data_IF_557397853849
#
_entry.id   IF_557397853849
#
_cell.length_a   1.000
_cell.length_b   1.000
_cell.length_c   1.000
_cell.angle_alpha   90.00
_cell.angle_beta   90.00
_cell.angle_gamma   90.00
#
_symmetry.space_group_name_H-M   'P 1'
#
loop_
_entity.id
_entity.type
_entity.pdbx_description
1 polymer ?
#
# COMPACT_ATOMS: atom_id res chain seq x y z
N UNK A 1 -20.50 -8.36 18.61
CA UNK A 1 -19.72 -9.37 19.73
C UNK A 1 -18.42 -8.54 20.65
N UNK A 2 -18.40 -8.16 21.38
CA UNK A 2 -17.33 -7.65 22.21
C UNK A 2 -15.75 -8.29 22.06
N UNK A 3 -14.92 -7.02 22.36
CA UNK A 3 -13.82 -7.55 22.30
C UNK A 3 -13.84 -8.68 23.86
N UNK A 4 -12.56 -9.94 24.20
CA UNK A 4 -12.68 -10.45 25.21
C UNK A 4 -11.82 -9.33 25.96
N UNK A 5 -12.17 -9.97 27.81
CA UNK A 5 -11.31 -9.03 28.52
C UNK A 5 -9.89 -9.18 28.23
N UNK A 6 -9.29 -10.28 28.15
CA UNK A 6 -7.47 -10.25 27.58
C UNK A 6 -7.52 -9.49 26.28
N UNK A 7 -8.24 -9.12 24.91
CA UNK A 7 -8.03 -7.80 24.42
C UNK A 7 -8.00 -6.81 24.71
N UNK A 8 -8.88 -6.34 25.72
CA UNK A 8 -9.05 -4.97 26.35
C UNK A 8 -7.67 -4.88 26.91
N UNK A 9 -7.56 -5.86 27.66
CA UNK A 9 -6.20 -6.03 28.70
C UNK A 9 -5.14 -5.16 28.00
N UNK A 10 -4.89 -6.28 26.96
CA UNK A 10 -3.56 -6.36 25.95
C UNK A 10 -3.71 -4.74 25.41
N UNK A 11 -5.09 -4.17 24.77
CA UNK A 11 -4.89 -2.84 24.56
C UNK A 11 -4.92 -1.33 24.90
N UNK A 12 -5.11 -1.71 26.69
CA UNK A 12 -4.78 -0.81 27.17
C UNK A 12 -3.17 -0.44 27.85
N UNK A 13 -2.28 -1.92 27.27
CA UNK A 13 -1.08 -1.87 27.59
C UNK A 13 -0.22 -0.78 26.79
N UNK A 14 0.57 -0.06 27.48
CA UNK A 14 1.33 1.17 26.64
C UNK A 14 1.91 0.47 25.25
N UNK A 15 2.64 -0.90 25.05
CA UNK A 15 2.66 -1.28 24.04
C UNK A 15 2.43 -1.65 23.20
N UNK A 16 0.65 -1.86 22.81
CA UNK A 16 -0.47 -1.70 22.09
C UNK A 16 -1.40 -0.52 21.70
N UNK A 17 -0.95 0.40 22.87
CA UNK A 17 -1.72 1.89 22.58
C UNK A 17 -1.96 2.23 21.38
N UNK A 18 -1.13 1.96 20.10
CA UNK A 18 -1.09 2.61 18.62
C UNK A 18 -2.21 1.51 18.11
N UNK A 19 -1.45 0.51 18.57
CA UNK A 19 -2.41 -0.49 18.08
C UNK A 19 -4.04 -0.37 17.88
N UNK A 20 -4.33 -0.18 19.46
CA UNK A 20 -5.78 0.31 19.69
C UNK A 20 -6.53 1.97 18.76
N UNK A 21 -5.82 2.65 18.42
CA UNK A 21 -5.46 3.92 17.64
C UNK A 21 -5.84 3.34 16.28
N UNK A 22 -5.23 2.60 15.52
CA UNK A 22 -5.90 1.79 14.24
C UNK A 22 -6.80 1.39 14.41
N UNK A 23 -6.53 0.24 15.01
CA UNK A 23 -8.10 -0.31 15.00
C UNK A 23 -9.26 0.20 14.66
N UNK A 24 -9.12 1.45 15.38
CA UNK A 24 -10.79 2.42 14.91
C UNK A 24 -10.66 3.03 13.66
N UNK A 25 -9.56 2.77 12.70
CA UNK A 25 -10.21 3.14 11.34
C UNK A 25 -10.39 2.20 10.84
N UNK A 26 -11.23 1.14 10.99
CA UNK A 26 -11.56 -0.37 10.27
C UNK A 26 -13.24 -0.25 10.76
N UNK A 27 -13.96 -0.70 9.81
CA UNK A 27 -15.32 -0.55 10.10
C UNK A 27 -15.73 -1.60 11.06
N UNK A 28 -14.86 -2.58 11.02
CA UNK A 28 -15.72 -3.89 11.67
C UNK A 28 -14.56 -3.71 13.25
N UNK A 29 -15.63 -3.53 13.96
CA UNK A 29 -14.62 -3.56 15.74
C UNK A 29 -14.42 -5.12 15.72
N UNK A 30 -12.97 -4.90 16.45
CA UNK A 30 -12.22 -6.13 17.07
C UNK A 30 -13.52 -6.56 17.90
N UNK A 31 -13.57 -8.43 17.90
CA UNK A 31 -14.03 -9.13 18.99
C UNK A 31 -13.46 -10.44 19.37
N UNK A 32 -13.68 -11.07 20.37
CA UNK A 32 -12.98 -12.26 20.53
C UNK A 32 -12.83 -12.77 19.48
N UNK A 33 -13.27 -13.20 18.89
CA UNK A 33 -13.08 -14.43 17.48
C UNK A 33 -11.97 -13.78 16.48
N UNK A 34 -11.76 -12.95 16.38
CA UNK A 34 -10.46 -12.12 16.12
C UNK A 34 -9.45 -12.62 16.44
N UNK A 35 -9.18 -12.75 17.50
CA UNK A 35 -8.08 -13.68 18.14
C UNK A 35 -7.47 -15.45 18.27
N UNK A 36 -6.59 -15.71 18.70
CA UNK A 36 -6.43 -16.74 19.24
C UNK A 36 -6.55 -17.40 20.41
N UNK A 37 -7.33 -18.19 20.85
CA UNK A 37 -7.11 -18.64 22.01
C UNK A 37 -5.42 -19.53 22.60
N UNK A 38 -5.30 -19.52 24.06
CA UNK A 38 -4.39 -20.03 24.38
C UNK A 38 -3.96 -20.87 23.99
N UNK A 39 -5.48 -22.28 23.61
CA UNK A 39 -5.23 -23.21 23.07
C UNK A 39 -4.35 -23.18 22.09
N UNK A 40 -4.65 -22.44 20.84
CA UNK A 40 -4.18 -22.15 19.30
C UNK A 40 -3.01 -22.07 19.84
N UNK A 41 -2.53 -21.07 20.60
CA UNK A 41 -1.13 -20.85 21.18
C UNK A 41 -0.10 -21.77 21.03
N UNK A 42 -0.59 -22.52 21.78
CA UNK A 42 -0.14 -23.67 22.71
C UNK A 42 -0.02 -24.99 21.28
N UNK A 43 -0.67 -24.91 20.64
CA UNK A 43 -0.93 -26.10 19.30
C UNK A 43 0.21 -25.23 18.20
N UNK A 44 0.12 -23.79 18.30
CA UNK A 44 1.42 -23.28 17.14
C UNK A 44 2.76 -23.41 17.96
N UNK A 45 2.83 -23.26 19.10
CA UNK A 45 4.02 -23.93 19.93
C UNK A 45 4.32 -25.02 19.56
N UNK A 46 3.52 -26.13 19.98
CA UNK A 46 3.87 -27.13 19.75
C UNK A 46 4.34 -27.88 18.58
N UNK A 47 3.60 -27.50 17.46
CA UNK A 47 3.65 -27.15 15.91
C UNK A 47 5.21 -26.72 15.64
N UNK A 48 5.94 -25.42 16.23
CA UNK A 48 6.79 -24.87 15.86
C UNK A 48 8.03 -25.67 16.45
N UNK A 49 7.96 -26.33 17.46
CA UNK A 49 8.68 -26.73 18.26
C UNK A 49 9.58 -26.04 19.43
N UNK A 50 9.35 -24.92 19.49
CA UNK A 50 9.05 -23.98 20.02
C UNK A 50 8.47 -23.09 20.42
N UNK A 51 8.83 -21.74 21.83
CA UNK A 51 7.62 -21.18 22.44
C UNK A 51 8.15 -20.06 21.81
N UNK A 52 6.73 -19.56 21.32
CA UNK A 52 6.88 -18.03 20.60
C UNK A 52 6.97 -17.12 21.69
N UNK A 53 8.04 -16.06 21.03
CA UNK A 53 8.33 -14.26 21.75
C UNK A 53 6.64 -14.27 22.33
N UNK A 54 6.79 -13.35 23.66
CA UNK A 54 5.75 -13.15 24.52
C UNK A 54 5.02 -12.04 23.66
N UNK A 55 5.49 -10.90 22.92
CA UNK A 55 4.93 -10.22 22.13
C UNK A 55 4.08 -11.28 20.74
N UNK A 56 4.55 -12.12 20.44
CA UNK A 56 3.69 -12.82 19.09
C UNK A 56 2.40 -13.50 19.71
N UNK A 57 2.80 -13.93 20.96
CA UNK A 57 0.96 -14.77 21.39
C UNK A 57 0.45 -13.51 22.01
N UNK A 58 0.76 -12.59 22.26
CA UNK A 58 -0.13 -11.19 22.37
C UNK A 58 -0.25 -10.58 21.20
N UNK A 59 -0.16 -10.62 20.21
CA UNK A 59 -0.54 -10.13 18.80
C UNK A 59 -1.57 -11.51 18.58
N UNK A 60 -1.60 -12.48 18.71
CA UNK A 60 -2.30 -13.18 18.17
C UNK A 60 -3.24 -13.30 18.90
N UNK A 61 -3.35 -13.46 20.05
CA UNK A 61 -4.51 -12.94 21.11
C UNK A 61 -5.32 -11.85 20.80
N UNK A 62 -4.79 -10.85 20.33
CA UNK A 62 -5.00 -9.59 19.58
C UNK A 62 -5.60 -9.60 18.34
N UNK A 63 -5.26 -10.35 17.26
CA UNK A 63 -5.19 -10.13 16.00
C UNK A 63 -5.71 -11.58 15.20
N UNK A 64 -5.10 -12.80 15.23
CA UNK A 64 -4.59 -13.55 15.09
C UNK A 64 -5.41 -14.16 14.00
N UNK A 65 -6.39 -13.92 13.97
CA UNK A 65 -7.84 -14.64 12.90
C UNK A 65 -7.92 -13.58 12.07
N UNK A 66 -7.86 -12.41 12.10
CA UNK A 66 -8.37 -11.06 11.40
C UNK A 66 -7.20 -10.48 10.61
N UNK A 67 -5.86 -10.88 10.49
CA UNK A 67 -4.88 -10.17 9.70
C UNK A 67 -4.72 -11.02 8.25
N UNK A 68 -4.79 -9.98 7.41
CA UNK A 68 -4.74 -10.48 5.99
C UNK A 68 -3.59 -9.48 5.33
N UNK A 69 -3.00 -9.86 4.18
CA UNK A 69 -2.07 -8.97 3.44
C UNK A 69 -2.76 -8.18 2.05
N UNK A 70 -2.51 -6.73 2.11
CA UNK A 70 -2.92 -6.09 1.50
C UNK A 70 -1.46 -6.16 0.26
N UNK A 71 -0.19 -5.34 0.87
CA UNK A 71 0.83 -5.36 0.08
C UNK A 71 2.05 -6.68 0.52
N UNK A 72 2.55 -6.21 1.95
CA UNK A 72 3.42 -7.14 2.49
C UNK A 72 2.33 -8.53 3.42
N UNK A 73 3.12 -9.12 3.54
CA UNK A 73 2.09 -10.62 4.15
C UNK A 73 2.98 -10.36 5.99
N UNK A 74 1.40 -10.43 6.86
CA UNK A 74 2.08 -10.49 8.30
C UNK A 74 1.81 -12.01 7.77
N UNK A 75 2.77 -12.60 9.33
CA UNK A 75 2.49 -14.12 9.49
C UNK A 75 1.27 -14.76 10.15
N UNK A 76 0.35 -15.17 9.63
CA UNK A 76 -1.19 -15.89 9.87
C UNK A 76 -0.37 -16.55 10.76
N UNK A 77 -1.18 -16.96 12.43
CA UNK A 77 -0.97 -18.51 12.67
C UNK A 77 -1.00 -19.71 12.41
N UNK A 78 -1.42 -20.15 10.92
CA UNK A 78 -1.34 -21.45 10.52
C UNK A 78 -0.37 -21.52 9.24
N UNK A 79 0.24 -20.05 9.21
CA UNK A 79 1.83 -19.75 8.23
C UNK A 79 3.27 -19.27 8.54
N UNK A 80 2.90 -19.40 10.06
CA UNK A 80 4.17 -19.70 10.82
C UNK A 80 5.31 -20.38 10.46
N UNK A 81 6.46 -20.50 10.29
CA UNK A 81 7.29 -21.12 10.27
C UNK A 81 8.80 -20.22 11.03
N UNK A 82 9.76 -21.31 11.09
CA UNK A 82 11.09 -21.44 11.91
C UNK A 82 12.20 -21.42 11.00
N UNK A 83 13.11 -20.14 11.46
CA UNK A 83 14.75 -20.69 10.35
C UNK A 83 15.42 -20.38 11.52
N UNK A 84 16.74 -21.41 11.61
CA UNK A 84 17.27 -21.29 12.77
C UNK A 84 16.83 -20.58 13.78
N UNK A 85 15.84 -21.13 14.63
CA UNK A 85 15.37 -20.93 15.77
C UNK A 85 14.90 -19.08 15.73
N UNK A 86 14.40 -18.83 14.40
CA UNK A 86 13.88 -17.35 14.55
C UNK A 86 12.02 -17.77 13.93
N UNK A 87 11.35 -17.20 14.74
CA UNK A 87 10.02 -16.91 14.10
C UNK A 87 9.70 -16.39 12.76
N UNK A 88 9.32 -16.37 11.41
CA UNK A 88 9.37 -15.25 10.80
C UNK A 88 7.44 -14.57 11.43
N UNK A 89 7.75 -12.94 11.53
CA UNK A 89 7.19 -12.44 11.75
C UNK A 89 5.94 -11.56 10.64
N UNK A 90 6.90 -11.55 9.76
CA UNK A 90 6.01 -10.78 8.64
C UNK A 90 7.13 -10.84 7.37
N UNK A 91 6.84 -10.78 6.28
CA UNK A 91 7.15 -10.67 5.11
C UNK A 91 6.94 -9.81 3.95
N UNK A 92 7.65 -9.23 3.36
CA UNK A 92 7.74 -7.93 2.55
C UNK A 92 7.71 -8.46 0.84
N UNK A 93 6.78 -7.83 0.41
CA UNK A 93 6.97 -7.52 -1.11
C UNK A 93 8.12 -6.73 -1.80
N UNK A 94 8.66 -7.66 -1.90
CA UNK A 94 10.41 -7.20 -2.48
C UNK A 94 11.38 -7.27 -1.40
N UNK A 95 11.49 -7.79 -0.59
CA UNK A 95 12.00 -7.91 0.56
C UNK A 95 12.39 -8.78 1.53
N UNK A 96 13.26 -8.67 2.46
CA UNK A 96 13.27 -9.86 3.28
C UNK A 96 12.71 -10.01 4.42
N UNK A 97 11.86 -11.33 4.96
CA UNK A 97 11.58 -11.68 5.95
C UNK A 97 11.84 -10.99 7.01
N UNK A 98 11.10 -10.57 8.45
CA UNK A 98 11.45 -9.94 9.40
C UNK A 98 10.95 -11.25 10.14
N UNK A 99 12.18 -11.55 11.18
CA UNK A 99 11.73 -12.58 11.98
C UNK A 99 12.33 -12.08 13.48
N UNK A 100 11.80 -12.81 14.45
CA UNK A 100 11.81 -13.17 15.90
C UNK A 100 12.56 -13.51 16.70
N UNK A 101 13.65 -13.59 17.24
CA UNK A 101 14.55 -14.43 18.07
C UNK A 101 13.52 -14.71 19.44
N UNK A 102 13.68 -15.71 20.39
CA UNK A 102 12.85 -16.19 21.42
C UNK A 102 13.03 -14.84 22.20
N UNK A 103 11.93 -14.40 23.41
CA UNK A 103 12.09 -13.50 24.40
C UNK A 103 10.87 -13.02 24.48
N UNK A 104 10.93 -11.91 25.65
CA UNK A 104 9.57 -10.84 25.77
C UNK A 104 9.55 -10.28 24.50
N UNK A 105 9.95 -9.32 24.12
CA UNK A 105 10.12 -8.47 22.46
C UNK A 105 11.10 -8.15 22.52
N UNK A 106 11.75 -9.29 21.80
CA UNK A 106 13.20 -9.22 20.97
C UNK A 106 13.58 -8.50 20.16
N UNK A 107 14.69 -7.59 19.61
CA UNK A 107 14.76 -7.26 18.46
C UNK A 107 14.79 -7.73 17.51
N UNK A 108 14.12 -7.45 16.14
CA UNK A 108 13.93 -7.83 15.41
C UNK A 108 14.78 -7.76 14.14
N UNK A 109 15.45 -8.90 13.41
CA UNK A 109 16.12 -9.59 12.42
C UNK A 109 15.69 -9.84 11.07
N UNK A 110 16.23 -9.22 10.18
CA UNK A 110 16.18 -9.41 9.02
C UNK A 110 17.58 -9.84 8.41
N UNK A 111 17.91 -11.57 7.77
CA UNK A 111 18.67 -12.00 7.19
C UNK A 111 19.87 -11.37 6.12
N UNK A 112 19.32 -10.58 5.49
CA UNK A 112 19.51 -10.20 4.21
C UNK A 112 20.27 -8.88 4.36
N UNK A 113 21.01 -8.34 5.77
CA UNK A 113 21.96 -6.97 5.40
C UNK A 113 20.55 -6.10 5.71
N UNK A 114 19.18 -5.63 5.94
CA UNK A 114 18.55 -4.78 5.69
C UNK A 114 19.38 -3.53 6.85
N UNK A 115 19.53 -1.98 6.23
CA UNK A 115 19.82 -1.23 6.79
C UNK A 115 19.20 -0.86 7.77
N UNK A 116 17.65 -1.83 8.04
CA UNK A 116 16.72 -0.84 8.78
C UNK A 116 17.28 -0.75 10.51
N UNK A 117 16.54 0.28 10.93
CA UNK A 117 17.20 0.30 12.73
C UNK A 117 16.77 -1.02 13.78
N UNK A 118 17.36 -1.39 14.48
CA UNK A 118 17.08 -2.32 15.14
C UNK A 118 16.02 -2.04 16.36
N UNK A 119 15.26 -2.41 16.26
CA UNK A 119 13.90 -1.66 17.01
C UNK A 119 12.97 -3.65 17.44
N UNK A 120 12.23 -3.35 18.88
CA UNK A 120 12.16 -4.41 19.16
C UNK A 120 10.81 -5.20 18.34
N UNK A 121 10.10 -6.25 18.49
CA UNK A 121 9.24 -7.02 17.36
C UNK A 121 8.33 -6.28 17.47
N UNK A 122 7.44 -5.65 19.03
CA UNK A 122 6.29 -5.05 18.91
C UNK A 122 5.82 -3.75 17.64
N UNK A 123 7.05 -2.82 18.13
CA UNK A 123 7.43 -1.96 17.55
C UNK A 123 7.33 -1.70 15.87
N UNK A 124 7.92 -3.01 15.52
CA UNK A 124 7.82 -3.41 14.15
C UNK A 124 6.45 -3.68 13.30
N UNK A 125 6.01 -4.49 14.66
CA UNK A 125 4.31 -5.19 14.44
C UNK A 125 3.28 -4.13 14.21
N UNK A 126 3.56 -2.84 14.96
CA UNK A 126 2.86 -1.63 14.46
C UNK A 126 3.11 -0.87 13.22
N UNK A 127 4.22 -0.84 13.10
CA UNK A 127 5.13 -0.28 12.11
C UNK A 127 4.25 -0.31 11.18
N UNK A 128 4.63 -1.68 10.71
CA UNK A 128 3.75 -2.50 9.66
C UNK A 128 2.57 -2.79 9.23
N UNK A 129 1.44 -2.99 10.84
CA UNK A 129 0.28 -2.58 10.18
C UNK A 129 0.23 -1.34 10.01
N UNK A 130 0.23 0.09 10.20
CA UNK A 130 0.29 1.30 9.92
C UNK A 130 0.78 1.84 8.41
N UNK A 131 1.58 1.23 7.85
CA UNK A 131 2.32 1.03 6.99
C UNK A 131 1.20 0.34 5.51
N UNK A 132 0.72 -0.96 6.25
CA UNK A 132 -0.57 -1.36 5.27
C UNK A 132 -1.92 -0.87 5.42
N UNK A 133 -1.78 0.47 6.46
CA UNK A 133 -2.78 0.89 6.27
C UNK A 133 -2.94 1.87 5.84
N UNK A 134 -1.54 2.54 5.42
CA UNK A 134 -1.57 3.69 4.24
C UNK A 134 -1.38 2.95 2.91
N UNK A 135 -1.03 2.08 2.77
CA UNK A 135 -0.95 1.61 1.90
C UNK A 135 -2.48 0.93 0.86
N UNK A 136 -2.78 0.75 1.86
CA UNK A 136 -4.49 0.11 1.74
C UNK A 136 -5.29 1.52 1.29
N UNK A 137 -5.35 2.32 2.15
CA UNK A 137 -5.73 3.86 1.47
C UNK A 137 -5.17 4.45 -0.05
N UNK A 138 -3.71 4.37 -0.11
CA UNK A 138 -2.70 4.71 -1.07
C UNK A 138 -3.39 4.41 -2.66
N UNK A 139 -3.47 2.91 -2.33
CA UNK A 139 -4.09 2.03 -3.28
C UNK A 139 -5.46 2.24 -3.65
N UNK A 140 -5.93 3.24 -2.65
CA UNK A 140 -7.61 3.45 -3.07
C UNK A 140 -8.57 1.66 -3.04
N UNK A 141 -7.54 0.83 -1.95
CA UNK A 141 -8.42 -0.69 -2.06
C UNK A 141 -9.58 -0.76 -0.81
N UNK A 142 -9.63 0.41 0.25
CA UNK A 142 -10.56 0.74 0.86
C UNK A 142 -10.24 -0.26 2.15
N UNK A 143 -9.31 -1.13 1.96
CA UNK A 143 -9.12 -2.15 2.55
C UNK A 143 -7.50 -2.22 3.36
N UNK A 144 -7.48 -2.32 4.73
CA UNK A 144 -6.21 -2.78 5.20
C UNK A 144 -5.85 -3.94 5.49
N UNK A 145 -4.84 -4.68 6.49
CA UNK A 145 -4.86 -6.18 7.10
C UNK A 145 -6.02 -6.47 7.92
N UNK A 146 -6.51 -5.45 8.46
CA UNK A 146 -8.04 -5.95 9.52
C UNK A 146 -9.13 -6.06 8.67
N UNK A 147 -8.95 -5.69 7.56
CA UNK A 147 -10.16 -5.98 6.89
C UNK A 147 -10.36 -4.30 6.33
N UNK A 148 -12.05 -4.06 5.42
CA UNK A 148 -12.36 -2.68 5.20
C UNK A 148 -12.39 -1.27 5.96
N UNK A 149 -11.97 -0.51 5.72
CA UNK A 149 -12.09 0.54 6.59
C UNK A 149 -13.37 1.33 6.29
N UNK A 150 -13.39 2.14 7.69
CA UNK A 150 -14.62 3.16 7.54
C UNK A 150 -14.77 4.44 6.41
N UNK A 151 -15.97 4.43 6.11
CA UNK A 151 -16.35 5.12 4.53
C UNK A 151 -15.98 6.73 5.24
N UNK A 152 -15.23 7.23 6.31
CA UNK A 152 -14.71 8.07 6.38
C UNK A 152 -13.16 8.43 6.03
N UNK A 153 -12.99 7.29 6.20
CA UNK A 153 -11.31 7.14 6.15
C UNK A 153 -10.86 7.71 4.70
N UNK A 154 -10.10 8.79 4.72
CA UNK A 154 -9.40 9.47 3.25
C UNK A 154 -7.81 9.14 3.29
N UNK A 155 -7.34 8.55 1.95
CA UNK A 155 -5.94 9.26 1.92
C UNK A 155 -5.39 10.05 0.74
N UNK A 156 -4.20 9.55 0.26
CA UNK A 156 -4.08 10.36 -1.19
C UNK A 156 -2.76 9.49 -1.78
N UNK A 157 -2.86 9.26 -3.00
CA UNK A 157 -1.71 8.76 -3.65
C UNK A 157 -0.56 9.43 -2.86
N UNK A 158 0.47 8.35 -3.43
CA UNK A 158 1.77 8.61 -2.89
C UNK A 158 2.58 10.32 -3.62
N UNK A 159 2.48 11.10 -2.60
CA UNK A 159 3.09 12.58 -2.99
C UNK A 159 4.32 12.54 -3.28
N UNK A 160 4.94 12.71 -4.44
CA UNK A 160 6.45 12.73 -4.77
C UNK A 160 7.00 14.22 -5.17
N UNK A 161 6.02 15.01 -5.15
CA UNK A 161 6.33 16.76 -5.73
C UNK A 161 6.08 17.87 -5.03
N UNK A 162 6.03 17.33 -3.42
CA UNK A 162 6.19 18.32 -2.19
C UNK A 162 6.92 18.99 -2.79
N UNK A 163 6.65 20.44 -2.03
CA UNK A 163 7.71 22.23 -1.76
C UNK A 163 8.54 21.59 -0.77
N UNK A 164 9.35 22.47 -0.32
CA UNK A 164 9.94 22.60 0.76
C UNK A 164 9.14 23.19 1.76
N UNK A 165 8.28 24.04 1.10
CA UNK A 165 7.31 24.85 1.77
C UNK A 165 6.14 23.74 2.34
N UNK A 166 5.45 23.07 1.70
CA UNK A 166 4.60 22.33 1.92
C UNK A 166 5.00 21.27 3.07
N UNK A 167 6.31 20.60 2.77
CA UNK A 167 6.98 20.06 4.10
C UNK A 167 7.28 20.55 4.94
N UNK A 168 8.00 21.98 5.34
CA UNK A 168 7.60 22.42 6.42
C UNK A 168 6.56 23.04 6.89
N UNK A 169 5.53 23.52 6.01
CA UNK A 169 3.98 23.39 6.69
C UNK A 169 3.76 22.06 7.24
N UNK A 170 3.88 21.27 6.50
CA UNK A 170 3.17 19.53 7.38
C UNK A 170 3.80 19.35 8.84
N UNK A 171 4.95 19.88 8.61
CA UNK A 171 5.70 19.18 9.58
C UNK A 171 5.50 20.20 11.10
N UNK A 172 5.47 21.70 10.88
CA UNK A 172 4.81 22.86 11.36
C UNK A 172 3.19 22.39 11.91
N UNK A 173 2.44 21.91 11.37
CA UNK A 173 0.88 21.38 11.70
C UNK A 173 1.02 20.14 12.38
N UNK A 174 1.32 19.41 11.83
CA UNK A 174 1.66 17.72 12.40
C UNK A 174 3.01 17.17 12.93
N UNK A 175 3.18 17.27 14.43
CA UNK A 175 3.88 17.27 15.02
C UNK A 175 4.78 15.46 14.93
N UNK A 176 5.88 14.86 15.07
CA UNK A 176 6.43 13.41 15.39
C UNK A 176 5.56 12.98 15.96
N UNK A 177 4.95 12.05 15.37
CA UNK A 177 4.11 10.99 16.43
C UNK A 177 5.74 10.42 17.25
N UNK A 178 4.84 10.64 18.66
CA UNK A 178 6.15 10.17 19.83
C UNK A 178 5.56 8.25 20.34
N UNK A 179 5.17 7.83 18.50
CA UNK A 179 4.97 6.49 19.03
C UNK A 179 6.11 6.01 18.33
N UNK A 180 6.77 4.77 19.23
CA UNK A 180 7.82 3.81 18.36
C UNK A 180 7.73 3.45 17.30
N UNK A 181 8.45 3.62 16.06
CA UNK A 181 8.17 3.32 14.97
C UNK A 181 9.10 2.94 14.42
N UNK A 182 9.21 1.54 13.65
CA UNK A 182 10.75 1.21 12.71
C UNK A 182 11.00 2.50 11.98
N UNK A 183 12.47 2.52 12.08
CA UNK A 183 13.16 3.40 10.21
C UNK A 183 13.41 2.30 9.94
N UNK A 184 12.70 2.10 8.60
CA UNK A 184 13.28 1.07 7.48
C UNK A 184 13.94 2.01 6.32
N UNK A 185 15.65 2.01 6.74
CA UNK A 185 16.03 1.97 5.45
C UNK A 185 16.06 1.13 4.68
N UNK A 186 16.00 1.74 3.74
CA UNK A 186 15.88 1.21 2.56
C UNK A 186 17.35 1.02 2.09
N UNK A 187 17.77 -0.14 1.74
CA UNK A 187 19.50 0.19 0.80
C UNK A 187 18.90 0.99 -0.52
N UNK A 188 19.81 1.62 -1.05
CA UNK A 188 19.57 1.89 -2.50
C UNK A 188 19.33 0.18 -3.36
N UNK A 189 18.75 0.75 -4.38
CA UNK A 189 18.63 -0.64 -5.22
C UNK A 189 20.12 -0.98 -6.01
N UNK A 190 20.94 -0.63 -5.32
CA UNK A 190 22.26 -0.92 -5.86
C UNK A 190 21.81 -2.86 -6.00
N UNK A 191 21.70 -3.56 -7.19
CA UNK A 191 21.93 -4.91 -7.97
C UNK A 191 21.87 -5.56 -6.69
N UNK A 192 20.60 -5.70 -6.00
CA UNK A 192 20.20 -7.15 -5.66
C UNK A 192 20.13 -7.93 -6.92
N UNK A 193 20.91 -8.47 -6.67
CA UNK A 193 21.27 -9.51 -8.68
C UNK A 193 20.02 -10.21 -8.27
N UNK A 194 19.10 -9.63 -9.29
CA UNK A 194 17.90 -10.21 -9.92
C UNK A 194 18.49 -10.65 -11.07
N UNK A 195 19.73 -10.54 -11.69
CA UNK A 195 20.48 -10.96 -12.83
C UNK A 195 20.61 -12.72 -12.42
N UNK A 196 20.72 -13.04 -11.86
CA UNK A 196 20.95 -14.13 -11.51
C UNK A 196 19.25 -15.28 -11.59
N UNK A 197 18.38 -14.95 -11.58
CA UNK A 197 16.71 -15.40 -12.03
C UNK A 197 16.44 -15.09 -12.88
N UNK A 198 17.04 -14.29 -14.21
CA UNK A 198 16.78 -13.77 -15.45
C UNK A 198 16.97 -14.37 -16.65
N UNK A 199 17.76 -15.92 -16.87
CA UNK A 199 18.54 -15.82 -18.16
C UNK A 199 17.76 -15.92 -19.53
N UNK A 200 16.77 -15.19 -19.56
CA UNK A 200 16.14 -14.51 -20.66
C UNK A 200 15.66 -13.37 -20.52
N UNK A 201 16.04 -12.42 -20.72
CA UNK A 201 16.34 -11.11 -21.77
C UNK A 201 15.68 -9.85 -21.09
N UNK A 202 16.65 -8.61 -20.74
CA UNK A 202 16.31 -7.65 -20.98
C UNK A 202 15.20 -6.56 -20.57
N UNK A 203 14.80 -6.24 -19.49
CA UNK A 203 13.59 -5.48 -18.96
C UNK A 203 14.20 -4.05 -19.69
N UNK A 204 13.19 -3.38 -20.16
CA UNK A 204 13.20 -1.87 -20.82
C UNK A 204 13.01 -0.89 -19.91
N UNK A 205 12.35 -0.98 -18.58
CA UNK A 205 11.97 -0.23 -16.90
C UNK A 205 12.77 0.52 -16.88
N UNK A 206 13.87 0.52 -17.03
CA UNK A 206 15.21 1.33 -16.75
C UNK A 206 15.02 2.88 -17.00
N UNK A 207 13.89 3.85 -16.29
CA UNK A 207 14.90 5.22 -16.36
C UNK A 207 14.06 6.10 -15.37
N UNK A 208 15.24 5.82 -13.50
CA UNK A 208 15.06 7.08 -12.59
C UNK A 208 16.01 6.71 -11.43
N UNK A 209 16.89 6.28 -11.96
CA UNK A 209 17.70 6.31 -11.00
C UNK A 209 18.74 7.67 -10.92
N UNK A 210 18.85 7.90 -9.56
CA UNK A 210 20.02 9.09 -9.40
C UNK A 210 21.00 8.96 -9.72
N UNK A 211 21.82 10.07 -9.88
CA UNK A 211 23.41 9.76 -10.16
C UNK A 211 24.42 9.33 -8.81
N UNK A 212 24.57 8.26 -9.02
CA UNK A 212 25.58 7.26 -7.96
C UNK A 212 26.97 7.88 -7.38
N UNK A 213 26.94 9.52 -7.92
CA UNK A 213 28.10 10.14 -7.14
C UNK A 213 28.14 11.15 -6.24
N UNK A 214 26.77 11.03 -5.51
CA UNK A 214 26.28 11.39 -4.25
C UNK A 214 26.36 10.71 -3.07
N UNK A 215 27.09 10.74 -1.65
CA UNK A 215 26.94 9.81 -0.54
C UNK A 215 26.05 9.91 -0.02
N UNK A 216 25.26 8.42 -0.47
CA UNK A 216 23.75 8.41 -0.02
C UNK A 216 23.51 8.34 1.47
N UNK A 217 22.71 9.00 2.04
CA UNK A 217 22.19 9.29 3.47
C UNK A 217 20.93 8.22 3.41
N UNK A 218 21.37 7.26 4.50
CA UNK A 218 20.14 6.45 4.60
C UNK A 218 18.75 7.16 5.15
N UNK A 219 18.02 6.83 4.63
CA UNK A 219 16.55 7.64 4.56
C UNK A 219 15.69 6.74 5.56
N UNK A 220 16.20 7.98 6.72
CA UNK A 220 14.64 7.34 7.81
C UNK A 220 13.55 7.45 7.37
N UNK A 221 12.30 7.05 7.08
CA UNK A 221 11.04 6.69 7.29
C UNK A 221 10.74 7.66 8.71
N UNK A 222 10.58 9.04 8.32
CA UNK A 222 9.47 9.42 9.92
C UNK A 222 7.91 9.58 9.87
N UNK A 223 7.47 9.87 10.99
CA UNK A 223 5.95 9.20 10.91
C UNK A 223 5.24 10.84 11.79
N UNK A 224 4.42 11.39 11.01
CA UNK A 224 3.27 12.62 12.11
C UNK A 224 2.19 12.56 11.81
N UNK A 225 1.38 13.34 13.31
CA UNK A 225 0.10 12.89 12.81
C UNK A 225 -0.35 13.80 14.17
N UNK A 226 -1.70 13.44 14.16
CA UNK A 226 -2.79 13.67 15.35
C UNK A 226 -3.66 12.43 15.96
N UNK A 227 -4.63 12.37 16.23
CA UNK A 227 -5.68 11.47 17.18
C UNK A 227 -6.39 11.16 15.42
N UNK A 228 -6.41 11.55 14.36
CA UNK A 228 -7.28 11.54 13.24
C UNK A 228 -6.62 11.46 11.65
N UNK A 229 -5.20 11.55 12.10
CA UNK A 229 -3.89 12.04 11.00
C UNK A 229 -2.66 11.37 11.38
N UNK A 230 -2.24 10.43 10.06
CA UNK A 230 -1.20 9.73 10.00
C UNK A 230 -0.15 10.27 8.30
N UNK A 231 0.45 10.44 8.88
CA UNK A 231 1.50 10.97 7.62
C UNK A 231 2.97 10.35 7.94
N UNK A 232 3.18 9.61 6.51
CA UNK A 232 4.92 9.06 6.85
C UNK A 232 5.44 9.70 5.54
N UNK A 233 6.50 10.53 5.82
CA UNK A 233 7.63 11.01 4.83
C UNK A 233 8.76 9.45 4.70
N UNK A 234 8.73 9.27 3.50
CA UNK A 234 9.48 8.49 3.14
C UNK A 234 10.81 9.59 2.28
N UNK A 235 11.86 8.72 2.75
CA UNK A 235 13.35 9.62 1.56
C UNK A 235 13.53 11.14 1.55
N UNK A 236 12.84 12.19 2.30
CA UNK A 236 12.58 13.47 2.03
C UNK A 236 11.92 13.56 0.71
N UNK A 237 11.67 12.44 -0.19
CA UNK A 237 10.95 12.79 -1.31
C UNK A 237 9.06 12.47 -1.60
N UNK A 238 8.90 11.85 -0.71
CA UNK A 238 7.38 11.07 -0.78
C UNK A 238 7.01 11.27 1.20
N UNK A 239 5.56 11.73 0.18
CA UNK A 239 4.70 11.41 1.86
C UNK A 239 3.39 10.56 1.42
N UNK A 240 3.02 10.07 2.11
CA UNK A 240 1.78 9.24 2.41
C UNK A 240 1.14 9.60 3.81
N UNK A 241 0.09 9.98 3.52
CA UNK A 241 -1.46 9.96 3.93
C UNK A 241 -2.37 9.46 4.41
N UNK A 242 -3.00 9.43 5.52
CA UNK A 242 -4.22 9.22 5.69
C UNK A 242 -5.37 9.72 6.70
N UNK A 243 -6.41 9.83 6.79
CA UNK A 243 -7.20 10.45 7.83
C UNK A 243 -7.98 9.78 8.27
N UNK A 244 -8.64 9.56 9.65
CA UNK A 244 -9.45 8.86 9.89
C UNK A 244 -11.69 9.43 9.69
N UNK A 245 -11.27 10.82 9.49
CA UNK A 245 -13.01 11.83 9.46
C UNK A 245 -12.75 12.65 8.42
N UNK A 246 -13.26 12.72 7.78
CA UNK A 246 -13.42 13.58 6.73
C UNK A 246 -13.07 15.65 7.10
N UNK A 247 -13.17 15.76 8.46
CA UNK A 247 -13.18 17.42 9.08
C UNK A 247 -10.91 17.28 9.23
N UNK A 248 -11.04 16.22 9.31
CA UNK A 248 -9.20 15.87 9.25
C UNK A 248 -8.78 15.81 8.05
N UNK A 249 -9.21 15.26 6.92
CA UNK A 249 -8.90 15.38 5.77
C UNK A 249 -8.97 16.94 5.32
N UNK A 250 -10.31 17.70 5.28
CA UNK A 250 -10.07 19.29 5.31
C UNK A 250 -8.82 20.18 5.55
N UNK A 251 -8.57 19.66 6.87
CA UNK A 251 -7.67 20.18 7.54
C UNK A 251 -5.90 20.34 6.86
N UNK A 252 -5.88 18.85 6.48
CA UNK A 252 -4.93 18.60 5.36
C UNK A 252 -4.74 18.91 4.11
N UNK A 253 -5.97 19.20 3.96
CA UNK A 253 -5.81 19.49 2.66
C UNK A 253 -5.65 21.33 2.21
N UNK A 254 -5.75 21.79 3.34
CA UNK A 254 -5.39 23.16 3.99
C UNK A 254 -4.00 23.41 3.75
N UNK A 255 -3.44 22.47 3.63
CA UNK A 255 -1.89 22.40 3.88
C UNK A 255 -1.55 22.01 2.87
N UNK A 256 -2.08 20.96 2.00
CA UNK A 256 -1.05 20.54 1.02
C UNK A 256 -1.88 20.86 -0.43
N UNK A 257 -3.15 21.76 -0.21
CA UNK A 257 -3.65 22.03 -1.41
C UNK A 257 -3.97 20.69 -2.09
N UNK A 258 -4.92 19.82 -1.67
CA UNK A 258 -4.84 18.29 -2.27
C UNK A 258 -5.77 18.28 -3.87
N UNK A 259 -5.59 19.74 -4.22
CA UNK A 259 -6.92 20.03 -5.49
C UNK A 259 -6.08 21.01 -6.34
N UNK A 260 -4.48 21.02 -6.16
CA UNK A 260 -3.82 22.41 -7.14
C UNK A 260 -3.39 21.79 -8.20
N UNK A 261 -3.43 20.36 -8.15
CA UNK A 261 -2.21 19.49 -9.37
C UNK A 261 -3.40 18.98 -10.20
N UNK A 262 -4.20 19.64 -10.52
CA UNK A 262 -5.20 19.06 -11.45
C UNK A 262 -5.86 17.57 -11.23
N UNK A 263 -6.64 16.66 -11.82
CA UNK A 263 -7.15 15.09 -12.32
C UNK A 263 -6.51 14.50 -13.09
N UNK A 264 -6.40 12.93 -12.07
CA UNK A 264 -5.35 12.06 -12.42
C UNK A 264 -7.31 11.22 -13.05
N UNK A 265 -6.53 10.76 -14.34
CA UNK A 265 -8.06 9.88 -14.82
C UNK A 265 -7.19 8.42 -15.12
N UNK A 266 -7.80 7.95 -14.21
CA UNK A 266 -7.58 6.01 -14.59
C UNK A 266 -8.38 5.28 -15.57
N UNK A 267 -7.36 4.78 -16.47
CA UNK A 267 -8.53 3.98 -17.39
C UNK A 267 -8.09 2.40 -17.07
N UNK A 268 -9.33 1.52 -16.49
CA UNK A 268 -8.43 -0.11 -16.63
C UNK A 268 -9.02 -0.76 -17.17
N UNK A 269 -8.39 -1.90 -17.55
CA UNK A 269 -9.18 -2.99 -18.05
C UNK A 269 -9.13 -4.48 -17.05
N UNK A 270 -10.48 -4.75 -16.75
CA UNK A 270 -10.82 -5.93 -16.21
C UNK A 270 -9.55 -7.12 -16.98
N UNK A 271 -9.41 -8.18 -15.28
CA UNK A 271 -8.51 -9.14 -16.18
C UNK A 271 -8.90 -9.72 -17.21
N UNK A 272 -8.21 -9.82 -18.74
CA UNK A 272 -8.82 -10.68 -19.51
C UNK A 272 -8.39 -12.64 -19.46
N UNK A 273 -9.82 -12.71 -19.76
CA UNK A 273 -9.21 -14.32 -19.10
C UNK A 273 -8.40 -14.67 -20.00
N UNK A 274 -7.13 -15.77 -19.32
CA UNK A 274 -5.82 -16.34 -20.14
C UNK A 274 -6.11 -16.97 -21.50
N UNK A 275 -7.65 -17.35 -21.74
CA UNK A 275 -7.47 -17.68 -23.19
C UNK A 275 -7.71 -16.66 -23.97
N UNK A 276 -7.83 -15.40 -23.82
CA UNK A 276 -8.49 -14.63 -24.40
C UNK A 276 -6.87 -13.42 -24.75
N UNK A 277 -6.09 -13.49 -23.42
CA UNK A 277 -4.85 -12.78 -23.34
C UNK A 277 -4.05 -14.17 -24.05
N UNK A 278 -4.55 -14.99 -24.48
CA UNK A 278 -3.36 -16.16 -25.00
C UNK A 278 -4.02 -15.94 -26.65
N UNK A 279 -4.89 -15.28 -26.76
CA UNK A 279 -5.31 -15.37 -28.23
C UNK A 279 -5.03 -13.77 -28.87
N UNK A 280 -4.58 -12.98 -28.01
CA UNK A 280 -4.23 -11.89 -28.47
C UNK A 280 -2.94 -11.59 -28.72
N UNK A 281 -2.01 -12.37 -27.58
CA UNK A 281 -0.84 -12.46 -27.51
C UNK A 281 -0.01 -13.82 -29.06
N UNK A 282 -1.09 -14.16 -29.39
CA UNK A 282 -1.09 -15.21 -30.76
C UNK A 282 -0.91 -14.12 -32.19
N UNK A 283 -1.64 -13.12 -31.96
CA UNK A 283 -2.05 -12.09 -32.70
C UNK A 283 -0.69 -11.30 -32.84
N UNK A 284 0.28 -11.43 -32.16
CA UNK A 284 1.97 -10.85 -32.07
C UNK A 284 1.63 -9.37 -31.36
N UNK A 285 0.62 -9.15 -30.66
CA UNK A 285 0.60 -8.13 -29.56
C UNK A 285 1.41 -8.35 -28.56
N UNK A 286 2.81 -8.28 -28.48
CA UNK A 286 3.34 -8.68 -27.17
C UNK A 286 2.77 -6.99 -25.72
N UNK A 287 3.02 -6.16 -26.91
CA UNK A 287 2.04 -5.06 -25.65
C UNK A 287 0.74 -4.81 -26.54
N UNK A 288 -0.43 -4.37 -26.03
CA UNK A 288 -0.99 -3.53 -26.79
C UNK A 288 -0.30 -1.79 -27.37
N UNK A 289 -0.35 -2.31 -28.42
CA UNK A 289 0.23 -0.44 -29.01
C UNK A 289 -1.31 0.33 -28.57
N UNK A 290 -0.95 1.57 -28.08
CA UNK A 290 -1.61 2.65 -28.14
C UNK A 290 -2.78 2.62 -28.45
N UNK A 291 -2.43 2.47 -30.00
CA UNK A 291 -3.43 2.77 -31.39
C UNK A 291 -4.84 1.96 -31.22
N UNK A 292 -4.29 0.63 -31.10
CA UNK A 292 -5.02 -0.67 -30.88
C UNK A 292 -5.93 -0.58 -29.73
N UNK A 293 -5.75 -0.25 -28.42
CA UNK A 293 -6.03 0.41 -27.02
C UNK A 293 -7.15 1.05 -27.30
N UNK A 294 -7.02 2.33 -28.14
CA UNK A 294 -7.94 3.50 -28.14
C UNK A 294 -8.69 3.50 -29.23
N UNK A 295 -8.27 2.26 -30.21
CA UNK A 295 -9.70 1.75 -31.05
C UNK A 295 -8.97 3.06 -32.68
N UNK A 296 -7.71 3.52 -32.49
CA UNK A 296 -7.90 4.69 -33.51
C UNK A 296 -6.65 5.45 -33.14
N UNK A 297 -5.93 6.01 -34.46
CA UNK A 297 -5.35 7.33 -34.15
C UNK A 297 -5.80 8.75 -33.47
N UNK A 298 -7.24 8.77 -34.18
CA UNK A 298 -6.69 10.03 -33.71
C UNK A 298 -7.83 9.85 -33.02
N UNK A 299 -8.26 9.02 -31.87
CA UNK A 299 -8.97 9.03 -30.61
C UNK A 299 -7.31 9.50 -29.84
N UNK A 300 -6.20 8.24 -29.84
CA UNK A 300 -5.28 8.56 -29.00
C UNK A 300 -4.56 10.05 -29.25
N UNK A 301 -4.75 10.66 -30.42
CA UNK A 301 -4.10 12.17 -30.37
C UNK A 301 -5.51 12.69 -29.37
N UNK A 302 -6.13 12.29 -29.55
CA UNK A 302 -7.30 13.72 -29.21
C UNK A 302 -7.09 13.14 -27.21
N UNK A 303 -6.78 12.00 -26.86
CA UNK A 303 -6.55 11.72 -25.11
C UNK A 303 -5.03 12.54 -24.99
N UNK A 304 -3.39 12.33 -25.92
CA UNK A 304 -2.62 13.37 -25.82
C UNK A 304 -2.88 15.07 -25.70
N UNK A 305 -4.06 15.51 -26.65
CA UNK A 305 -4.26 16.64 -26.84
C UNK A 305 -5.08 16.99 -25.22
N UNK A 306 -5.71 16.40 -24.52
CA UNK A 306 -6.54 16.21 -23.42
C UNK A 306 -5.87 16.28 -21.65
N UNK A 307 -4.54 15.64 -21.97
CA UNK A 307 -4.05 14.53 -21.40
C UNK A 307 -2.68 15.18 -21.01
N UNK A 308 -1.76 15.84 -19.96
CA UNK A 308 -0.38 15.69 -19.90
C UNK A 308 -0.15 13.58 -19.63
N UNK A 309 0.23 13.59 -20.22
CA UNK A 309 0.30 11.81 -21.02
C UNK A 309 1.93 11.35 -19.76
N UNK A 310 1.64 10.77 -18.64
CA UNK A 310 2.51 10.14 -17.91
C UNK A 310 2.38 8.79 -18.10
N UNK A 311 3.04 8.19 -18.67
CA UNK A 311 2.61 6.82 -19.39
C UNK A 311 3.01 5.62 -18.51
N UNK A 312 2.30 6.08 -17.24
CA UNK A 312 2.93 4.40 -16.25
C UNK A 312 1.87 3.13 -16.88
N UNK A 313 2.31 2.65 -17.96
CA UNK A 313 1.69 1.04 -18.00
C UNK A 313 2.21 0.18 -17.45
N UNK A 314 1.35 -0.36 -16.36
CA UNK A 314 1.41 -1.48 -15.88
C UNK A 314 1.77 -2.56 -16.53
N UNK A 315 2.85 -3.31 -17.12
CA UNK A 315 2.43 -4.28 -17.91
C UNK A 315 1.57 -5.61 -17.16
N UNK A 316 1.06 -6.46 -18.08
CA UNK A 316 -0.29 -6.92 -16.50
C UNK A 316 0.66 -8.28 -16.28
N UNK A 317 1.00 -7.68 -14.83
CA UNK A 317 1.73 -8.78 -13.56
C UNK A 317 0.69 -9.86 -13.88
N UNK A 318 0.73 -11.10 -12.96
CA UNK A 318 0.19 -12.04 -12.38
C UNK A 318 -1.33 -11.86 -12.68
N UNK A 319 -1.71 -10.73 -12.11
CA UNK A 319 -2.98 -9.95 -12.05
C UNK A 319 -3.58 -9.75 -13.05
N UNK A 320 -3.18 -9.45 -14.68
CA UNK A 320 -3.73 -10.06 -15.31
C UNK A 320 -4.46 -8.55 -16.14
N UNK A 321 -4.23 -7.39 -15.15
CA UNK A 321 -5.16 -5.48 -15.54
C UNK A 321 -3.95 -5.36 -16.12
N UNK A 322 -4.70 -4.39 -17.02
CA UNK A 322 -3.78 -3.01 -17.57
C UNK A 322 -4.72 -1.92 -17.22
N UNK A 323 -3.99 -0.94 -16.35
CA UNK A 323 -4.42 0.82 -16.49
C UNK A 323 -3.13 1.15 -17.15
N UNK A 324 -4.11 2.59 -16.80
CA UNK A 324 -3.21 4.26 -17.99
C UNK A 324 -3.70 5.10 -16.84
N UNK A 325 -2.87 6.08 -16.49
CA UNK A 325 -2.91 6.88 -15.91
C UNK A 325 -2.71 8.39 -16.32
N UNK A 326 -3.67 9.02 -16.69
CA UNK A 326 -3.56 10.53 -17.13
C UNK A 326 -4.08 11.42 -16.39
N UNK A 327 -3.36 12.64 -16.55
CA UNK A 327 -3.27 13.67 -15.42
C UNK A 327 -4.01 14.73 -16.83
N UNK A 328 -4.41 15.62 -16.05
CA UNK A 328 -5.56 16.11 -17.30
C UNK A 328 -6.34 17.62 -16.21
N UNK A 329 -6.19 18.60 -16.98
CA UNK A 329 -6.89 19.89 -16.27
C UNK A 329 -8.12 20.06 -16.69
N UNK A 330 -8.77 18.75 -17.60
CA UNK A 330 -10.01 18.83 -18.26
C UNK A 330 -10.39 17.84 -18.30
N UNK A 331 -10.96 16.74 -16.73
CA UNK A 331 -11.13 15.51 -16.45
C UNK A 331 -12.49 15.08 -17.65
N UNK A 332 -12.97 15.82 -17.05
CA UNK A 332 -14.55 15.55 -17.09
C UNK A 332 -14.66 15.40 -19.31
N UNK A 333 -14.00 16.25 -19.70
CA UNK A 333 -13.85 16.17 -21.35
C UNK A 333 -12.88 14.52 -21.43
N UNK A 334 -12.25 14.66 -20.99
CA UNK A 334 -11.18 13.23 -21.05
C UNK A 334 -11.93 11.99 -20.93
N UNK A 335 -12.74 11.97 -19.43
CA UNK A 335 -14.01 11.14 -19.40
C UNK A 335 -14.72 10.74 -20.25
N UNK A 336 -15.38 11.94 -20.80
CA UNK A 336 -16.22 11.29 -22.23
C UNK A 336 -16.00 10.80 -22.97
N UNK A 337 -14.39 11.15 -23.34
CA UNK A 337 -13.92 11.05 -24.71
C UNK A 337 -13.65 9.42 -24.73
N UNK A 338 -13.31 9.59 -23.34
CA UNK A 338 -12.95 7.43 -23.18
C UNK A 338 -13.66 7.15 -23.37
N UNK A 339 -15.07 7.39 -22.47
CA UNK A 339 -16.30 6.47 -22.53
C UNK A 339 -16.47 6.30 -23.51
N UNK A 340 -16.49 7.33 -24.33
CA UNK A 340 -17.58 7.49 -25.84
C UNK A 340 -16.76 6.36 -26.87
N UNK A 341 -15.36 6.47 -26.59
CA UNK A 341 -14.30 5.77 -27.67
C UNK A 341 -14.27 4.16 -27.41
N UNK A 342 -13.95 4.20 -26.10
CA UNK A 342 -13.28 2.77 -25.42
C UNK A 342 -14.46 1.72 -24.91
N UNK A 343 -15.55 1.98 -24.53
CA UNK A 343 -16.74 1.41 -24.22
C UNK A 343 -17.25 0.38 -25.38
N UNK A 344 -17.53 0.99 -26.73
CA UNK A 344 -17.88 0.01 -27.65
C UNK A 344 -16.73 -1.04 -28.53
N UNK A 345 -15.41 -1.15 -27.75
CA UNK A 345 -14.37 -1.52 -27.91
C UNK A 345 -14.35 -2.30 -26.94
N UNK A 346 -14.43 -2.26 -25.71
CA UNK A 346 -13.85 -3.28 -24.32
C UNK A 346 -15.15 -3.86 -23.69
N UNK A 347 -16.52 -3.25 -23.90
CA UNK A 347 -17.47 -3.26 -23.16
C UNK A 347 -17.42 -2.90 -21.86
N UNK A 348 -17.81 -4.30 -21.20
CA UNK A 348 -18.39 -4.46 -19.10
C UNK A 348 -16.76 -4.36 -18.70
N UNK A 349 -15.89 -4.76 -19.33
CA UNK A 349 -14.72 -4.94 -19.13
C UNK A 349 -13.71 -3.72 -18.75
N UNK A 350 -14.17 -2.38 -19.24
CA UNK A 350 -13.77 -1.21 -18.92
C UNK A 350 -14.26 -0.94 -17.64
N UNK A 351 -13.09 0.26 -16.99
CA UNK A 351 -13.30 0.78 -15.90
C UNK A 351 -12.39 2.38 -16.06
N UNK A 352 -13.54 3.68 -16.44
CA UNK A 352 -12.95 4.69 -16.27
C UNK A 352 -13.25 5.32 -14.88
N UNK A 353 -12.51 5.56 -14.33
CA UNK A 353 -12.69 6.40 -12.70
C UNK A 353 -11.12 8.00 -12.75
N UNK A 354 -11.88 8.71 -11.65
CA UNK A 354 -11.09 10.11 -11.72
C UNK A 354 -10.61 10.38 -10.46
N UNK A 355 -9.54 10.96 -10.03
CA UNK A 355 -9.69 11.39 -8.59
C UNK A 355 -8.55 12.73 -9.00
N UNK A 356 -7.83 13.44 -7.80
CA UNK A 356 -7.58 14.55 -8.21
C UNK A 356 -6.12 13.88 -7.82
N UNK A 357 -4.71 14.37 -8.15
CA UNK A 357 -3.76 13.55 -7.97
C UNK A 357 -3.21 13.96 -6.75
N UNK A 358 -3.56 14.58 -6.05
CA UNK A 358 -3.04 14.35 -4.31
C UNK A 358 -3.84 13.74 -3.88
N UNK A 359 -5.26 13.51 -4.15
CA UNK A 359 -6.42 12.59 -3.33
C UNK A 359 -6.22 10.99 -3.71
N UNK A 360 -6.85 10.96 -3.13
CA UNK A 360 -6.31 9.23 -3.03
C UNK A 360 -8.07 8.28 -3.03
N UNK A 361 -9.16 9.19 -3.73
CA UNK A 361 -10.59 8.43 -4.03
C UNK A 361 -10.82 8.98 -5.20
N UNK A 362 -11.05 7.80 -6.07
CA UNK A 362 -11.60 7.62 -7.11
C UNK A 362 -12.88 7.59 -7.31
N UNK A 363 -13.53 8.29 -8.22
CA UNK A 363 -15.08 8.63 -8.69
C UNK A 363 -14.95 7.83 -10.00
N UNK A 364 -15.51 6.89 -10.11
CA UNK A 364 -15.97 5.82 -10.75
C UNK A 364 -17.04 6.64 -12.06
N UNK A 365 -16.42 6.56 -13.30
CA UNK A 365 -17.21 7.45 -14.11
C UNK A 365 -18.07 6.21 -15.06
N UNK A 366 -17.47 5.24 -15.40
CA UNK A 366 -18.06 4.07 -15.98
C UNK A 366 -17.16 2.79 -15.25
N UNK A 367 -18.52 1.63 -15.48
CA UNK A 367 -19.20 1.75 -15.15
C UNK A 367 -20.39 2.67 -14.82
N UNK A 368 -21.60 2.88 -14.44
CA UNK A 368 -22.47 4.13 -13.36
C UNK A 368 -23.05 2.94 -12.31
N UNK A 369 -22.94 3.79 -11.21
CA UNK A 369 -23.34 3.21 -9.92
C UNK A 369 -22.04 1.88 -9.53
N UNK A 370 -21.31 2.01 -9.84
CA UNK A 370 -19.88 1.39 -9.36
C UNK A 370 -19.27 2.52 -8.39
N UNK A 371 -19.03 2.39 -7.27
CA UNK A 371 -18.62 3.05 -6.05
C UNK A 371 -17.26 3.37 -5.27
N UNK A 372 -16.45 1.78 -5.74
CA UNK A 372 -15.36 1.24 -5.68
C UNK A 372 -14.28 1.26 -6.99
N UNK A 373 -13.38 1.57 -7.00
CA UNK A 373 -11.90 1.47 -7.83
C UNK A 373 -11.04 0.95 -6.93
N UNK A 374 -9.76 0.10 -7.36
CA UNK A 374 -8.58 -0.15 -6.69
C UNK A 374 -7.87 -0.42 -8.06
N UNK A 375 -6.73 0.03 -8.04
CA UNK A 375 -5.71 0.79 -8.61
C UNK A 375 -4.70 -0.51 -8.57
N UNK A 376 -4.37 -1.47 -9.51
CA UNK A 376 -3.64 -2.24 -9.64
C UNK A 376 -2.24 -2.73 -8.96
#
# INVERSE_FOLDING_TARGET
MNMSPRQQELLSHPRWAQVAHVITWYRDLLTAADGCTQAEITAIEKHLGLPLPTVMREWFELLGHRLRSVQDWPSAPRKLWVKDNLVQVWGWHGGGPLYAPPGEDPIGCFPHGTSSAPAPISVWLTGLLMSETLIGVVSGSGTGSLGAFHAEVHGGGLLTNISIEEWDALQSHYPPLEWPLPTVDFPPSEDFGWDDWDDRGRDPFKPFWRRMDEPYTPTVATWHGDADTIIRFLDGEFVEWTTRTRGAAERLGHVLDLEAEGTEVVVQLSPISGEEQARRLRRGSRMLDETRFFGSEATLAAVKDLSQVDYSSSCPGPSGYMELHLITPSPKALCDLLVAALVPIWGDLLTVALQPVRGGRFTVVHPPGVNHFVTH
#
